data_IF_419865422223
#
_entry.id   IF_419865422223
#
_cell.length_a   1.000
_cell.length_b   1.000
_cell.length_c   1.000
_cell.angle_alpha   90.00
_cell.angle_beta   90.00
_cell.angle_gamma   90.00
#
_symmetry.space_group_name_H-M   'P 1'
#
loop_
_entity.id
_entity.type
_entity.pdbx_description
1 polymer ?
#
# COMPACT_ATOMS: atom_id res chain seq x y z
N UNK A 1 -3.30 13.34 -16.48
CA UNK A 1 -4.54 12.14 -15.99
C UNK A 1 -5.35 13.55 -16.13
N UNK A 2 -6.56 12.74 -16.83
CA UNK A 2 -7.91 12.82 -16.90
C UNK A 2 -8.24 13.27 -15.62
N UNK A 3 -9.09 14.21 -14.95
CA UNK A 3 -9.96 14.44 -13.64
C UNK A 3 -11.27 14.13 -14.14
N UNK A 4 -11.63 13.54 -13.47
CA UNK A 4 -13.61 13.72 -13.23
C UNK A 4 -13.67 14.17 -12.38
N UNK A 5 -14.81 15.77 -12.70
CA UNK A 5 -15.52 16.21 -11.53
C UNK A 5 -16.88 15.44 -11.17
N UNK A 6 -17.49 15.58 -9.85
CA UNK A 6 -18.34 15.12 -9.29
C UNK A 6 -19.00 16.27 -8.20
N UNK A 7 -20.22 16.57 -8.63
CA UNK A 7 -20.86 17.49 -7.33
C UNK A 7 -21.53 16.44 -6.33
N UNK A 8 -21.39 16.56 -5.05
CA UNK A 8 -21.76 15.42 -4.06
C UNK A 8 -22.01 16.99 -2.77
N UNK A 9 -23.47 15.97 -2.33
CA UNK A 9 -23.71 17.18 -1.10
C UNK A 9 -23.36 16.30 0.55
N UNK A 10 -22.84 16.70 1.04
CA UNK A 10 -22.13 16.85 2.95
C UNK A 10 -23.07 17.17 3.88
N UNK A 11 -23.47 17.02 4.96
CA UNK A 11 -23.83 17.74 6.03
C UNK A 11 -22.36 19.09 6.40
N UNK A 12 -23.12 20.04 6.93
CA UNK A 12 -22.27 21.02 7.18
C UNK A 12 -21.06 20.97 8.17
N UNK A 13 -21.34 20.00 9.14
CA UNK A 13 -20.18 19.57 10.09
C UNK A 13 -19.38 18.81 9.49
N UNK A 14 -19.21 17.93 8.83
CA UNK A 14 -18.25 17.43 7.76
C UNK A 14 -17.54 18.26 7.21
N UNK A 15 -18.20 19.15 6.19
CA UNK A 15 -17.52 20.11 5.96
C UNK A 15 -16.78 20.70 6.53
N UNK A 16 -16.60 21.47 7.95
CA UNK A 16 -16.27 21.96 8.58
C UNK A 16 -14.86 21.17 9.04
N UNK A 17 -14.88 19.96 9.17
CA UNK A 17 -13.92 18.92 9.64
C UNK A 17 -12.93 18.85 8.27
N UNK A 18 -13.52 18.75 6.90
CA UNK A 18 -12.28 18.96 6.01
C UNK A 18 -11.52 20.13 5.83
N UNK A 19 -12.04 21.01 6.32
CA UNK A 19 -11.52 22.51 6.22
C UNK A 19 -10.63 22.54 7.62
N UNK A 20 -10.66 21.48 8.44
CA UNK A 20 -9.91 22.04 9.25
C UNK A 20 -8.69 20.91 9.13
N UNK A 21 -8.62 19.49 8.22
CA UNK A 21 -7.56 19.00 8.06
C UNK A 21 -7.32 19.87 6.76
N UNK A 22 -7.54 21.09 5.54
CA UNK A 22 -6.75 21.37 5.28
C UNK A 22 -6.12 23.00 5.74
N UNK A 23 -7.27 23.27 7.04
CA UNK A 23 -5.77 24.31 7.40
C UNK A 23 -4.58 23.92 8.31
N UNK A 24 -4.61 22.53 8.47
CA UNK A 24 -2.94 21.72 9.35
C UNK A 24 -2.26 21.97 7.98
N UNK A 25 -2.45 22.30 7.04
CA UNK A 25 -1.56 21.84 6.19
C UNK A 25 -0.79 20.67 5.53
N UNK A 26 -1.60 19.55 5.88
CA UNK A 26 -1.57 18.39 5.69
C UNK A 26 -1.93 18.03 3.88
N UNK A 27 -3.08 18.49 3.95
CA UNK A 27 -3.76 18.80 2.38
C UNK A 27 -3.56 19.65 1.51
N UNK A 28 -3.54 20.21 0.47
CA UNK A 28 -3.34 21.20 -0.20
C UNK A 28 -4.86 21.55 -0.69
N UNK A 29 -5.38 21.15 -0.60
CA UNK A 29 -7.54 21.45 -1.01
C UNK A 29 -8.07 20.51 -0.67
N UNK A 30 -9.28 20.64 -0.85
CA UNK A 30 -10.43 19.30 -0.34
C UNK A 30 -10.57 17.91 -0.72
N UNK A 31 -9.99 18.76 -2.58
CA UNK A 31 -10.31 17.34 -3.27
C UNK A 31 -9.50 16.21 -2.62
N UNK A 32 -8.27 16.75 -2.30
CA UNK A 32 -7.19 15.72 -1.85
C UNK A 32 -7.57 15.24 -0.96
N UNK A 33 -8.33 15.89 0.15
CA UNK A 33 -8.95 14.93 1.51
C UNK A 33 -9.73 14.16 0.93
N UNK A 34 -10.81 14.11 -0.07
CA UNK A 34 -11.46 13.52 -0.44
C UNK A 34 -10.86 12.20 -0.97
N UNK A 35 -9.99 12.63 -1.73
CA UNK A 35 -9.52 11.41 -3.02
C UNK A 35 -8.73 10.70 -1.85
N UNK A 36 -8.12 10.95 -1.33
CA UNK A 36 -7.44 10.06 -0.17
C UNK A 36 -8.47 9.49 0.59
N UNK A 37 -9.16 10.11 1.36
CA UNK A 37 -10.56 9.07 2.44
C UNK A 37 -11.47 8.06 1.30
N UNK A 38 -11.62 8.79 -0.04
CA UNK A 38 -12.40 7.29 -0.77
C UNK A 38 -11.08 6.26 -1.46
N UNK A 39 -9.87 7.00 -1.63
CA UNK A 39 -9.43 5.64 -2.35
C UNK A 39 -8.92 4.54 -0.92
N UNK A 40 -8.45 5.41 0.01
CA UNK A 40 -8.71 3.98 1.57
C UNK A 40 -9.88 3.25 1.87
N UNK A 41 -11.53 4.03 1.75
CA UNK A 41 -12.70 3.66 1.76
C UNK A 41 -12.37 1.97 0.70
N UNK A 42 -11.69 2.53 -0.55
CA UNK A 42 -12.34 1.24 -1.64
C UNK A 42 -11.30 0.17 -1.60
N UNK A 43 -9.95 0.89 -0.84
CA UNK A 43 -8.90 -0.25 -0.60
C UNK A 43 -9.53 -1.91 0.47
N UNK A 44 -9.97 -0.60 1.47
CA UNK A 44 -10.42 -1.78 2.62
C UNK A 44 -11.79 -2.14 2.20
N UNK A 45 -12.62 -1.84 1.32
CA UNK A 45 -13.61 -2.59 0.48
C UNK A 45 -12.97 -3.54 -0.32
N UNK A 46 -11.61 -3.60 -1.00
CA UNK A 46 -11.00 -4.09 -1.92
C UNK A 46 -10.91 -5.61 -0.84
N UNK A 47 -10.22 -5.66 0.48
CA UNK A 47 -9.96 -6.73 1.72
C UNK A 47 -10.79 -7.46 1.07
N UNK A 48 -10.31 -8.35 0.39
CA UNK A 48 -11.52 -9.86 0.00
C UNK A 48 -11.69 -9.72 -1.63
N UNK A 49 -10.93 -8.77 -2.21
CA UNK A 49 -10.84 -9.16 -3.94
C UNK A 49 -10.07 -9.40 -4.19
N UNK A 50 -8.84 -8.69 -3.60
CA UNK A 50 -7.39 -9.25 -4.15
C UNK A 50 -7.53 -10.56 -2.96
N UNK A 51 -7.51 -12.17 -3.90
CA UNK A 51 -7.22 -13.04 -3.17
C UNK A 51 -6.03 -12.62 -2.26
N UNK A 52 -5.71 -12.79 -0.76
CA UNK A 52 -4.70 -13.38 0.10
C UNK A 52 -4.79 -14.80 -0.96
N UNK A 53 -4.31 -15.11 -1.82
CA UNK A 53 -3.93 -16.52 -2.15
C UNK A 53 -2.68 -16.41 -1.26
N UNK A 54 -2.27 -17.04 -0.11
CA UNK A 54 -1.83 -17.38 0.75
C UNK A 54 -0.92 -18.21 0.02
N UNK A 55 -0.33 -18.47 -1.23
CA UNK A 55 0.76 -18.70 -2.33
C UNK A 55 1.96 -18.27 -1.81
N UNK A 56 2.13 -16.40 -1.60
CA UNK A 56 2.98 -16.04 -1.39
C UNK A 56 4.22 -16.92 0.28
N UNK A 57 3.50 -16.68 0.99
CA UNK A 57 3.93 -17.98 1.64
C UNK A 57 4.44 -19.38 1.05
N UNK A 58 3.80 -19.94 0.50
CA UNK A 58 4.06 -21.08 0.02
C UNK A 58 5.47 -20.69 -1.24
N UNK A 59 5.40 -19.73 -2.00
CA UNK A 59 5.98 -19.21 -2.93
C UNK A 59 7.49 -19.00 -2.20
N UNK A 60 7.28 -18.02 -0.76
CA UNK A 60 8.70 -18.12 0.47
C UNK A 60 9.34 -19.62 0.22
N UNK A 61 8.31 -20.25 0.99
CA UNK A 61 8.89 -21.70 1.47
C UNK A 61 10.01 -22.25 0.15
N UNK A 62 9.18 -22.22 -0.88
CA UNK A 62 9.77 -23.02 -2.13
C UNK A 62 11.02 -22.56 -2.61
N UNK A 63 10.87 -21.02 -2.64
CA UNK A 63 12.18 -20.33 -2.64
C UNK A 63 13.44 -20.49 -1.50
N UNK A 64 13.01 -20.46 -0.75
CA UNK A 64 13.79 -20.92 1.00
C UNK A 64 14.62 -22.39 0.57
N UNK A 65 13.42 -23.56 0.52
CA UNK A 65 13.97 -24.85 0.06
C UNK A 65 14.85 -24.76 -1.28
N UNK A 66 14.39 -23.91 -2.21
CA UNK A 66 15.70 -24.10 -3.17
C UNK A 66 16.74 -23.27 -2.93
N UNK A 67 17.07 -22.34 -2.35
CA UNK A 67 17.98 -21.84 -2.11
C UNK A 67 18.94 -22.67 -0.80
N UNK A 68 17.90 -23.12 0.04
CA UNK A 68 19.02 -24.31 0.87
C UNK A 68 19.72 -25.30 0.38
N UNK A 69 19.07 -26.18 -0.68
CA UNK A 69 19.83 -26.88 -1.95
C UNK A 69 21.01 -26.12 -2.42
N UNK A 70 20.88 -25.63 -3.08
CA UNK A 70 21.54 -24.95 -3.75
C UNK A 70 22.71 -24.47 -2.77
N UNK A 71 23.00 -23.50 -2.02
CA UNK A 71 24.01 -23.37 -0.74
C UNK A 71 23.87 -24.52 0.25
N UNK A 72 25.35 -25.05 -0.52
CA UNK A 72 26.06 -25.93 -0.03
C UNK A 72 27.09 -26.01 1.06
N UNK A 73 27.56 -25.18 1.14
CA UNK A 73 28.37 -23.95 2.09
C UNK A 73 28.69 -22.93 2.69
N UNK A 74 29.13 -22.57 3.60
CA UNK A 74 28.66 -21.18 4.31
C UNK A 74 29.49 -20.05 3.45
N UNK A 75 30.78 -20.72 2.52
CA UNK A 75 31.57 -19.17 1.84
C UNK A 75 30.41 -18.68 0.69
N UNK A 76 29.44 -19.25 0.66
CA UNK A 76 28.54 -18.74 -0.72
C UNK A 76 27.60 -17.39 -0.22
N UNK A 77 27.60 -17.48 1.70
CA UNK A 77 26.59 -16.31 1.66
C UNK A 77 27.75 -15.50 2.07
N UNK A 78 28.72 -14.94 2.44
CA UNK A 78 29.86 -14.48 2.23
C UNK A 78 30.02 -13.47 1.01
N UNK A 79 30.04 -14.38 0.15
CA UNK A 79 29.97 -13.94 -1.80
C UNK A 79 28.96 -12.84 -1.78
N UNK A 80 27.63 -13.19 -1.64
CA UNK A 80 26.53 -12.45 -1.63
C UNK A 80 26.19 -11.49 -0.88
N UNK A 81 26.91 -11.62 0.52
CA UNK A 81 26.61 -9.82 1.69
C UNK A 81 27.63 -9.10 1.25
N UNK A 82 28.89 -9.28 0.69
CA UNK A 82 29.47 -7.89 -0.06
C UNK A 82 29.55 -7.94 -1.50
N UNK A 83 28.36 -8.53 -2.48
CA UNK A 83 27.99 -7.96 -3.36
C UNK A 83 26.88 -6.57 -2.98
N UNK A 84 26.12 -6.70 -1.87
CA UNK A 84 25.21 -5.57 -1.45
C UNK A 84 25.74 -4.12 -0.48
N UNK A 85 27.13 -4.43 -0.77
CA UNK A 85 27.77 -2.91 -0.28
C UNK A 85 27.94 -2.39 -1.46
#
# INVERSE_FOLDING_TARGET
MVMDTVQVRLSHGLVDKIDDLVGTGIYANRSDVIRDAVRKLVLDRMVGIIPNTGDSVKELREIKKKLSKEIKSFKDIEEINKLID
#
